data_IF_706438412138
#
_entry.id   IF_706438412138
#
_cell.length_a   1.000
_cell.length_b   1.000
_cell.length_c   1.000
_cell.angle_alpha   90.00
_cell.angle_beta   90.00
_cell.angle_gamma   90.00
#
_symmetry.space_group_name_H-M   'P 1'
#
loop_
_entity.id
_entity.type
_entity.pdbx_description
1 polymer ?
#
# COMPACT_ATOMS: atom_id res chain seq x y z
N UNK A 1 10.07 -7.42 0.52
CA UNK A 1 10.12 -6.44 1.63
C UNK A 1 11.49 -7.51 2.66
N UNK A 2 11.18 -8.70 2.60
CA UNK A 2 12.22 -9.32 3.94
C UNK A 2 13.94 -9.18 3.36
N UNK A 3 13.69 -9.44 1.97
CA UNK A 3 15.01 -9.36 1.10
C UNK A 3 15.71 -7.89 1.35
N UNK A 4 15.07 -6.84 1.05
CA UNK A 4 15.35 -5.51 1.54
C UNK A 4 15.91 -5.36 3.18
N UNK A 5 15.48 -5.73 3.99
CA UNK A 5 15.92 -5.93 5.17
C UNK A 5 17.00 -6.64 5.70
N UNK A 6 16.99 -7.57 4.60
CA UNK A 6 18.39 -8.71 5.16
C UNK A 6 19.25 -8.08 4.22
N UNK A 7 19.23 -7.31 2.90
CA UNK A 7 20.17 -7.05 1.96
C UNK A 7 20.80 -5.29 2.02
N UNK A 8 20.11 -4.87 2.67
CA UNK A 8 20.22 -3.05 2.67
C UNK A 8 21.95 -3.30 3.52
N UNK A 9 22.59 -2.23 2.98
CA UNK A 9 22.09 -2.04 1.29
C UNK A 9 22.82 -2.01 0.53
N UNK A 10 21.14 -2.33 -0.80
CA UNK A 10 21.92 -2.61 -2.20
C UNK A 10 22.42 -1.90 -2.78
N UNK A 11 23.28 -2.56 -3.63
CA UNK A 11 23.71 -2.06 -4.53
C UNK A 11 22.79 -1.29 -5.80
N UNK A 12 23.49 -0.19 -6.16
CA UNK A 12 22.84 0.37 -7.15
C UNK A 12 22.22 -0.38 -8.47
N UNK A 13 23.24 -1.23 -8.98
CA UNK A 13 23.10 -1.97 -10.08
C UNK A 13 22.30 -3.23 -9.65
N UNK A 14 22.03 -3.92 -8.31
CA UNK A 14 21.54 -5.04 -7.91
C UNK A 14 19.72 -4.17 -7.56
N UNK A 15 19.75 -3.11 -7.43
CA UNK A 15 18.28 -2.40 -7.62
C UNK A 15 17.62 -2.31 -8.72
N UNK A 16 18.96 -1.44 -9.20
CA UNK A 16 18.21 -1.37 -10.84
C UNK A 16 17.95 -2.64 -11.41
N UNK A 17 18.28 -3.49 -11.66
CA UNK A 17 18.19 -4.53 -12.07
C UNK A 17 16.84 -5.41 -11.64
N UNK A 18 16.57 -5.74 -10.42
CA UNK A 18 15.37 -6.11 -10.32
C UNK A 18 14.34 -5.02 -10.02
N UNK A 19 14.04 -3.81 -9.97
CA UNK A 19 13.04 -2.89 -11.03
C UNK A 19 13.07 -3.15 -12.17
N UNK A 20 14.00 -3.14 -12.61
CA UNK A 20 13.88 -3.62 -14.25
C UNK A 20 12.83 -4.98 -14.66
N UNK A 21 13.31 -5.89 -13.81
CA UNK A 21 12.32 -6.96 -14.03
C UNK A 21 11.46 -6.90 -13.47
N UNK A 22 10.59 -6.42 -12.37
CA UNK A 22 9.76 -5.76 -12.05
C UNK A 22 8.85 -4.67 -13.07
N UNK A 23 9.21 -3.81 -13.94
CA UNK A 23 9.01 -3.09 -14.90
C UNK A 23 8.67 -3.74 -16.46
N UNK A 24 9.08 -4.84 -16.56
CA UNK A 24 9.25 -5.75 -17.58
C UNK A 24 7.60 -6.62 -17.17
N UNK A 25 7.79 -7.28 -16.42
CA UNK A 25 6.23 -7.58 -15.60
C UNK A 25 5.27 -7.09 -15.77
N UNK A 26 5.70 -5.57 -14.92
CA UNK A 26 4.67 -5.41 -15.37
C UNK A 26 3.89 -4.12 -16.88
N UNK A 27 4.91 -3.71 -17.46
CA UNK A 27 5.09 -3.55 -18.62
C UNK A 27 3.82 -4.55 -20.01
N UNK A 28 4.09 -6.04 -19.36
CA UNK A 28 3.33 -6.88 -20.42
C UNK A 28 2.01 -6.84 -19.79
N UNK A 29 1.60 -6.70 -18.29
CA UNK A 29 0.22 -6.82 -17.86
C UNK A 29 -0.54 -5.40 -17.71
N UNK A 30 0.05 -4.30 -18.45
CA UNK A 30 -0.37 -3.44 -18.57
C UNK A 30 -0.94 -3.24 -20.26
N UNK A 31 0.37 -3.52 -21.12
CA UNK A 31 0.00 -3.90 -22.43
C UNK A 31 -1.16 -5.03 -22.69
N UNK A 32 -1.82 -5.77 -21.76
CA UNK A 32 -3.12 -6.72 -21.61
C UNK A 32 -4.33 -5.87 -21.05
N UNK A 33 -4.12 -4.27 -20.67
CA UNK A 33 -5.26 -3.58 -19.88
C UNK A 33 -5.32 -4.13 -18.43
N UNK A 34 -4.12 -4.67 -17.54
CA UNK A 34 -4.12 -4.90 -16.43
C UNK A 34 -3.82 -4.52 -16.03
N UNK A 35 -4.40 -3.70 -14.92
CA UNK A 35 -4.00 -3.20 -13.88
C UNK A 35 -3.34 -3.37 -12.43
N UNK A 36 -2.20 -3.71 -11.43
CA UNK A 36 -2.17 -4.14 -10.53
C UNK A 36 -3.05 -4.21 -9.04
N UNK A 37 -3.08 -2.58 -8.85
CA UNK A 37 -3.66 -2.25 -8.16
C UNK A 37 -3.11 -1.68 -6.68
N UNK A 38 -2.33 -3.19 -6.43
CA UNK A 38 -1.87 -3.46 -4.81
C UNK A 38 -0.32 -3.81 -4.68
N UNK A 39 0.65 -3.16 -5.82
CA UNK A 39 1.91 -3.10 -5.55
C UNK A 39 2.83 -2.81 -4.25
N UNK A 40 3.47 -3.84 -4.47
CA UNK A 40 3.86 -3.90 -2.99
C UNK A 40 5.13 -4.61 -2.94
N UNK A 41 6.32 -4.46 -1.70
CA UNK A 41 7.12 -5.56 -1.64
C UNK A 41 6.39 -7.37 -1.38
N UNK A 42 5.59 -7.17 -0.74
CA UNK A 42 4.99 -8.42 -0.37
C UNK A 42 4.33 -9.27 -1.73
N UNK A 43 4.04 -8.62 -2.72
CA UNK A 43 3.53 -9.04 -3.90
C UNK A 43 4.41 -9.49 -4.71
N UNK A 44 5.91 -9.31 -4.67
CA UNK A 44 6.91 -9.43 -5.54
C UNK A 44 7.88 -10.89 -4.84
N UNK A 45 8.02 -11.47 -5.70
CA UNK A 45 9.13 -12.77 -5.14
C UNK A 45 10.27 -12.91 -5.52
N UNK A 46 11.28 -13.21 -5.01
CA UNK A 46 12.52 -13.12 -5.73
C UNK A 46 12.80 -14.96 -5.73
N UNK A 47 13.12 -15.33 -6.77
CA UNK A 47 13.60 -16.60 -6.75
C UNK A 47 14.75 -16.95 -6.76
N UNK A 48 15.58 -18.09 -6.23
CA UNK A 48 17.02 -18.29 -5.48
C UNK A 48 17.88 -18.11 -6.59
N UNK A 49 17.83 -17.87 -7.80
CA UNK A 49 18.27 -16.95 -8.82
C UNK A 49 18.03 -15.59 -9.35
N UNK A 50 17.82 -15.27 -8.30
CA UNK A 50 17.47 -13.42 -8.32
C UNK A 50 16.34 -13.08 -9.03
N UNK A 51 15.27 -13.58 -9.59
CA UNK A 51 14.41 -13.28 -10.95
C UNK A 51 13.52 -12.91 -9.81
N UNK A 52 12.79 -11.43 -10.53
CA UNK A 52 11.47 -10.83 -9.47
C UNK A 52 10.62 -11.05 -10.26
N UNK A 53 9.59 -12.10 -9.54
CA UNK A 53 8.07 -12.47 -9.95
C UNK A 53 7.23 -11.26 -9.36
N UNK A 54 6.06 -10.88 -10.24
CA UNK A 54 4.97 -10.30 -9.59
C UNK A 54 4.03 -10.83 -9.33
N UNK A 55 3.44 -11.25 -8.43
CA UNK A 55 2.28 -11.77 -8.04
C UNK A 55 1.15 -10.87 -7.45
N UNK A 56 -0.18 -11.65 -7.33
CA UNK A 56 -1.43 -10.56 -6.90
C UNK A 56 -2.13 -10.25 -7.27
N UNK A 57 -2.16 -10.28 -8.10
CA UNK A 57 -2.98 -9.13 -9.72
C UNK A 57 -4.36 -8.97 -9.21
N UNK A 58 -4.80 -7.59 -8.76
CA UNK A 58 -5.58 -7.41 -8.31
C UNK A 58 -7.02 -8.21 -7.68
N UNK A 59 -6.38 -9.30 -7.34
CA UNK A 59 -7.82 -9.68 -6.41
C UNK A 59 -8.04 -9.04 -5.13
N UNK A 60 -7.25 -8.16 -4.76
CA UNK A 60 -7.91 -7.83 -3.28
C UNK A 60 -9.07 -6.62 -3.60
N UNK A 61 -9.33 -5.75 -5.24
CA UNK A 61 -9.62 -4.51 -5.11
C UNK A 61 -11.05 -4.28 -4.70
N UNK A 62 -11.88 -5.39 -5.38
CA UNK A 62 -13.50 -5.63 -5.47
C UNK A 62 -13.93 -5.60 -3.96
N UNK A 63 -13.09 -5.21 -2.71
CA UNK A 63 -13.56 -5.12 -1.48
C UNK A 63 -13.08 -3.75 -0.83
N UNK A 64 -11.93 -3.01 -1.39
CA UNK A 64 -11.42 -2.08 -0.90
C UNK A 64 -12.47 -0.52 -1.24
N UNK A 65 -13.90 -0.84 -1.74
CA UNK A 65 -14.33 0.22 -2.52
C UNK A 65 -14.99 0.68 -0.95
N UNK A 66 -15.08 0.31 -0.37
CA UNK A 66 -16.04 0.40 0.62
C UNK A 66 -15.56 0.99 2.24
N UNK A 67 -14.13 0.38 3.00
CA UNK A 67 -13.58 1.03 3.84
C UNK A 67 -12.26 0.98 4.02
N UNK A 68 -11.73 2.80 4.23
CA UNK A 68 -10.32 2.60 4.53
C UNK A 68 -10.33 2.40 6.28
N UNK A 69 -11.04 1.40 6.83
CA UNK A 69 -11.33 1.26 8.00
C UNK A 69 -11.56 -0.25 8.43
N UNK A 70 -10.17 -0.84 8.71
CA UNK A 70 -10.18 -2.38 9.29
C UNK A 70 -9.42 -3.73 8.55
N UNK A 71 -8.09 -3.78 8.17
CA UNK A 71 -7.48 -4.70 9.07
C UNK A 71 -5.95 -4.79 9.35
N UNK A 72 -4.79 -4.82 9.45
CA UNK A 72 -3.56 -5.11 9.63
C UNK A 72 -3.10 -4.79 8.43
N UNK A 73 -3.41 -5.91 7.46
CA UNK A 73 -3.26 -6.40 5.70
C UNK A 73 -3.08 -4.86 5.40
N UNK A 74 -4.40 -4.52 5.64
CA UNK A 74 -4.55 -2.52 4.53
C UNK A 74 -3.62 -1.61 5.14
N UNK A 75 -2.60 -2.08 6.28
CA UNK A 75 -2.00 -0.93 6.72
C UNK A 75 -0.59 -1.00 5.94
N UNK A 76 0.04 -2.39 5.55
CA UNK A 76 0.77 -2.79 4.81
C UNK A 76 0.65 -2.29 3.47
N UNK A 77 -0.61 -1.79 2.85
CA UNK A 77 -0.47 -1.28 1.55
C UNK A 77 -0.78 -0.20 1.74
N UNK A 78 -1.32 0.50 2.27
CA UNK A 78 -1.36 1.84 2.14
C UNK A 78 0.06 2.72 2.08
N UNK A 79 1.54 2.45 2.57
CA UNK A 79 2.57 2.88 2.51
C UNK A 79 3.26 2.99 0.69
N UNK A 80 2.13 2.50 -0.27
CA UNK A 80 2.40 2.39 -1.50
C UNK A 80 1.37 2.96 -2.29
N UNK A 81 0.46 3.49 -1.66
CA UNK A 81 -0.84 3.97 -2.25
C UNK A 81 -0.07 5.44 -3.08
N UNK A 82 -1.09 5.80 -4.22
CA UNK A 82 -0.67 6.46 -5.35
C UNK A 82 -1.72 8.08 -3.99
N UNK A 83 -1.23 9.15 -4.66
CA UNK A 83 -2.30 10.70 -4.25
C UNK A 83 -3.18 10.10 -5.07
N UNK A 84 -3.57 10.03 -6.14
CA UNK A 84 -5.53 9.71 -6.75
C UNK A 84 -6.07 8.39 -5.68
N UNK A 85 -5.29 7.64 -5.45
CA UNK A 85 -5.62 6.30 -4.87
C UNK A 85 -6.21 6.76 -3.45
N UNK A 86 -5.35 7.68 -2.85
CA UNK A 86 -5.61 8.15 -1.52
C UNK A 86 -7.22 9.21 -1.05
N UNK A 87 -6.99 9.96 -2.27
CA UNK A 87 -8.18 10.64 -2.60
C UNK A 87 -9.86 10.17 -3.15
N UNK A 88 -9.47 8.72 -2.86
CA UNK A 88 -10.70 7.56 -3.15
C UNK A 88 -10.82 7.51 -5.04
N UNK A 89 -9.80 7.83 -5.36
CA UNK A 89 -9.94 7.36 -6.77
C UNK A 89 -9.93 6.20 -7.89
N UNK A 90 -10.11 5.71 -8.62
CA UNK A 90 -9.97 4.29 -9.34
C UNK A 90 -8.37 4.44 -9.23
N UNK A 91 -7.86 3.16 -9.41
CA UNK A 91 -6.04 3.11 -9.63
C UNK A 91 -6.32 3.00 -11.59
N UNK A 92 -5.16 3.15 -11.84
CA UNK A 92 -4.50 3.66 -13.00
C UNK A 92 -3.48 2.96 -13.26
N UNK A 93 -3.11 2.82 -14.92
CA UNK A 93 -1.49 2.43 -14.73
C UNK A 93 -0.44 3.27 -14.89
N UNK A 94 -0.61 4.64 -14.27
CA UNK A 94 0.04 5.77 -13.42
C UNK A 94 -0.03 5.43 -11.50
N UNK A 95 -0.82 4.51 -11.72
CA UNK A 95 -0.91 4.79 -10.09
C UNK A 95 -0.15 3.07 -9.61
N UNK A 96 0.03 2.28 -11.00
CA UNK A 96 1.48 1.27 -10.26
C UNK A 96 2.29 1.91 -10.75
N UNK A 97 2.76 2.89 -11.98
CA UNK A 97 3.75 3.44 -11.53
C UNK A 97 4.46 4.03 -10.18
N UNK A 98 3.49 4.87 -9.70
CA UNK A 98 3.73 5.36 -8.39
C UNK A 98 4.41 4.80 -7.53
N UNK A 99 3.56 3.44 -7.04
CA UNK A 99 3.84 2.47 -6.32
C UNK A 99 5.06 1.86 -6.39
N UNK A 100 5.29 1.41 -8.23
CA UNK A 100 6.82 1.18 -8.32
C UNK A 100 8.05 2.24 -7.90
N UNK A 101 7.57 3.60 -8.11
CA UNK A 101 8.45 4.26 -7.79
C UNK A 101 8.83 4.38 -5.52
N UNK A 102 7.74 4.05 -5.02
CA UNK A 102 8.10 4.05 -3.27
C UNK A 102 8.84 2.71 -2.99
N UNK A 103 8.55 1.52 -3.83
CA UNK A 103 9.12 0.41 -3.96
C UNK A 103 10.53 0.31 -3.95
N UNK A 104 11.07 1.36 -5.04
CA UNK A 104 12.14 1.46 -5.47
C UNK A 104 13.09 2.46 -4.50
N UNK A 105 12.19 3.49 -3.91
CA UNK A 105 12.33 4.40 -2.94
C UNK A 105 13.07 3.47 -1.79
N UNK A 106 12.24 2.51 -0.97
CA UNK A 106 12.55 1.62 0.12
C UNK A 106 13.56 0.67 -0.39
N UNK A 107 13.68 -0.03 -1.74
CA UNK A 107 15.05 -0.66 -2.17
C UNK A 107 16.42 0.21 -2.04
N UNK A 108 15.97 1.32 -2.13
CA UNK A 108 17.51 2.04 -1.78
C UNK A 108 17.99 3.05 -0.72
N UNK A 109 16.69 2.93 0.30
CA UNK A 109 16.91 3.54 1.85
C UNK A 109 16.56 2.27 2.15
N UNK A 110 15.96 1.55 2.50
CA UNK A 110 15.49 0.20 3.51
C UNK A 110 14.20 0.65 4.16
N UNK A 111 13.26 1.76 3.80
CA UNK A 111 12.31 1.82 4.41
C UNK A 111 11.46 2.59 3.43
N UNK A 112 10.35 2.99 3.93
CA UNK A 112 9.09 3.49 3.11
C UNK A 112 9.63 5.30 3.15
N UNK A 113 9.07 6.11 2.56
CA UNK A 113 9.46 7.12 2.31
C UNK A 113 8.23 8.01 3.45
N UNK A 114 7.13 7.49 3.99
CA UNK A 114 5.83 7.82 4.61
C UNK A 114 5.59 6.95 5.51
N UNK A 115 5.49 7.86 6.65
CA UNK A 115 5.42 6.27 7.87
C UNK A 115 4.15 6.88 8.84
N UNK A 116 3.29 6.31 9.81
CA UNK A 116 2.60 7.01 10.51
C UNK A 116 2.00 6.06 11.92
N UNK A 117 1.03 6.36 12.53
CA UNK A 117 0.41 5.49 13.55
C UNK A 117 -1.06 5.40 12.96
N UNK A 118 -1.45 6.13 11.76
CA UNK A 118 -2.42 5.63 11.08
C UNK A 118 -2.68 5.27 9.69
N UNK A 119 -3.69 4.54 8.59
CA UNK A 119 -3.61 4.46 7.50
C UNK A 119 -3.71 5.50 6.44
N UNK A 120 -5.04 6.40 8.09
CA UNK A 120 -5.39 7.81 7.11
C UNK A 120 -4.16 8.72 6.99
N UNK A 121 -3.56 9.26 8.67
CA UNK A 121 -2.06 9.64 8.39
C UNK A 121 -1.31 9.78 7.04
N UNK A 122 -0.67 7.96 6.69
CA UNK A 122 0.53 7.96 6.12
C UNK A 122 -0.47 8.37 4.43
N UNK A 123 -1.56 7.77 4.15
CA UNK A 123 -2.45 8.40 3.11
C UNK A 123 -1.97 9.42 2.54
N UNK A 124 -2.58 10.77 3.85
CA UNK A 124 -2.42 12.28 3.43
C UNK A 124 -0.82 12.48 3.23
N UNK A 125 0.17 11.91 3.47
CA UNK A 125 1.51 12.25 3.56
C UNK A 125 2.02 11.75 1.78
N UNK A 126 1.08 10.96 1.26
CA UNK A 126 1.22 11.03 -0.29
C UNK A 126 1.03 11.70 -0.89
N UNK A 127 -0.10 12.62 -0.36
CA UNK A 127 -0.58 13.86 -1.55
C UNK A 127 -0.05 15.59 -1.07
N UNK A 128 0.35 15.05 0.56
CA UNK A 128 0.65 16.38 1.00
C UNK A 128 2.43 16.99 0.86
N UNK A 129 2.51 15.58 1.44
CA UNK A 129 4.15 15.83 1.92
C UNK A 129 5.38 15.69 0.63
N UNK A 130 6.07 16.33 0.57
CA UNK A 130 7.44 16.07 -0.64
C UNK A 130 7.74 14.80 -0.51
N UNK A 131 8.54 13.83 -1.41
CA UNK A 131 9.50 12.60 -1.16
C UNK A 131 10.35 13.14 -0.67
N UNK A 132 10.75 12.70 0.49
CA UNK A 132 12.53 12.89 0.89
C UNK A 132 13.48 12.60 -0.01
N UNK A 133 14.60 13.09 0.22
CA UNK A 133 16.19 13.01 -0.52
C UNK A 133 16.44 11.46 -0.51
N UNK A 134 16.43 10.60 -1.20
CA UNK A 134 17.12 9.35 -1.35
C UNK A 134 18.76 9.97 -1.35
N UNK A 135 19.40 10.55 -1.65
CA UNK A 135 20.62 10.91 -1.33
C UNK A 135 21.18 11.59 -0.15
N UNK A 136 20.29 12.34 0.58
CA UNK A 136 20.31 12.60 1.70
C UNK A 136 20.23 11.55 2.54
N UNK A 137 19.29 10.12 2.59
CA UNK A 137 19.89 8.96 3.20
C UNK A 137 20.62 8.33 2.85
N UNK A 138 20.78 7.67 1.33
CA UNK A 138 22.01 6.97 0.85
C UNK A 138 22.57 7.80 0.08
N UNK A 139 23.87 8.28 0.42
CA UNK A 139 24.80 9.13 -0.67
C UNK A 139 25.46 8.47 -1.59
N UNK A 140 25.26 6.98 -1.77
CA UNK A 140 25.88 6.26 -2.71
C UNK A 140 25.06 5.89 -4.17
N UNK A 141 23.82 6.82 -4.04
CA UNK A 141 22.54 6.72 -5.01
C UNK A 141 23.09 7.77 -6.15
N UNK A 142 23.42 8.00 -7.59
CA UNK A 142 23.90 9.17 -8.22
C UNK A 142 22.43 9.66 -8.70
N UNK A 143 22.54 11.13 -8.66
CA UNK A 143 20.93 11.73 -9.26
C UNK A 143 20.17 11.20 -10.29
N UNK A 144 20.62 10.75 -11.16
CA UNK A 144 20.26 10.38 -12.05
C UNK A 144 18.83 8.60 -11.48
N UNK A 145 19.49 8.53 -10.65
CA UNK A 145 18.65 7.17 -10.12
C UNK A 145 17.72 7.93 -8.96
N UNK A 146 18.20 8.76 -8.18
CA UNK A 146 16.83 9.80 -7.92
C UNK A 146 16.03 10.21 -8.67
N UNK A 147 16.37 10.77 -10.12
CA UNK A 147 15.53 11.71 -10.68
C UNK A 147 14.70 10.23 -11.20
N UNK A 148 14.82 8.94 -10.94
CA UNK A 148 13.81 7.86 -11.65
C UNK A 148 13.09 7.82 -10.66
N UNK A 149 13.19 8.13 -8.88
CA UNK A 149 12.17 7.86 -8.43
C UNK A 149 11.32 8.83 -8.04
N UNK A 150 11.67 10.28 -8.07
CA UNK A 150 11.19 11.54 -8.50
C UNK A 150 9.94 11.73 -9.45
N UNK A 151 10.83 11.12 -10.67
CA UNK A 151 9.66 11.06 -11.36
C UNK A 151 8.29 9.97 -11.47
N UNK A 152 8.60 8.80 -10.87
CA UNK A 152 7.89 7.90 -10.79
C UNK A 152 6.84 7.91 -9.27
N UNK A 153 7.47 9.04 -8.72
CA UNK A 153 6.31 9.65 -7.47
C UNK A 153 6.11 10.55 -7.81
N UNK A 154 6.06 11.64 -8.73
CA UNK A 154 5.57 12.86 -8.99
C UNK A 154 4.24 12.60 -8.69
N UNK A 155 3.16 13.85 -7.92
CA UNK A 155 2.29 13.70 -7.15
C UNK A 155 1.05 14.23 -8.43
N UNK A 156 1.45 14.77 -9.52
CA UNK A 156 0.47 15.13 -10.65
C UNK A 156 0.69 14.20 -11.83
N UNK A 157 -0.43 13.61 -12.37
CA UNK A 157 -0.09 12.23 -13.13
C UNK A 157 0.25 13.31 -14.74
N UNK A 158 0.92 14.62 -15.04
CA UNK A 158 1.29 14.82 -16.16
C UNK A 158 2.80 14.93 -16.28
N UNK A 159 3.48 14.88 -14.62
CA UNK A 159 4.53 15.03 -14.29
C UNK A 159 5.30 13.77 -14.11
N UNK A 160 4.46 12.91 -13.77
CA UNK A 160 4.59 11.19 -13.60
C UNK A 160 4.98 10.90 -14.62
N UNK A 161 6.21 9.67 -15.14
CA UNK A 161 5.74 8.38 -16.27
C UNK A 161 4.71 8.30 -16.82
N UNK A 162 4.51 8.31 -17.80
CA UNK A 162 2.80 8.34 -18.88
C UNK A 162 3.05 6.63 -18.74
N UNK A 163 4.16 5.80 -19.14
CA UNK A 163 3.96 4.39 -19.50
C UNK A 163 4.96 3.97 -18.61
N UNK A 164 5.26 2.83 -18.13
CA UNK A 164 6.21 1.92 -17.88
C UNK A 164 7.76 1.44 -18.44
N UNK A 165 7.39 1.84 -19.54
CA UNK A 165 8.23 1.49 -21.11
C UNK A 165 9.20 2.75 -20.76
N UNK A 166 8.34 3.86 -20.41
CA UNK A 166 9.36 5.24 -20.32
C UNK A 166 10.27 5.50 -18.95
N UNK A 167 9.65 4.45 -18.01
CA UNK A 167 10.26 4.47 -16.76
C UNK A 167 11.45 3.13 -16.80
N UNK A 168 10.86 2.33 -17.31
CA UNK A 168 12.14 1.83 -17.46
C UNK A 168 13.42 1.46 -18.71
N UNK A 169 13.06 2.73 -19.47
CA UNK A 169 14.30 3.36 -20.67
C UNK A 169 15.16 4.20 -19.53
N UNK A 170 14.51 5.05 -18.80
CA UNK A 170 14.83 5.94 -17.86
C UNK A 170 16.00 5.22 -16.65
N UNK A 171 15.41 4.01 -16.49
CA UNK A 171 15.82 3.36 -15.31
C UNK A 171 17.00 3.13 -15.54
N UNK A 172 17.17 2.05 -17.16
CA UNK A 172 18.38 0.99 -17.68
C UNK A 172 19.42 2.11 -18.03
N UNK A 173 19.29 3.78 -18.47
CA UNK A 173 20.24 4.59 -18.49
C UNK A 173 20.53 5.36 -17.31
N UNK A 174 19.76 4.96 -15.97
CA UNK A 174 20.55 5.86 -15.02
C UNK A 174 21.87 6.11 -14.61
N UNK A 175 22.85 4.45 -14.50
CA UNK A 175 24.06 4.21 -13.99
C UNK A 175 24.66 4.56 -15.26
N UNK A 176 24.47 5.10 -16.30
CA UNK A 176 25.36 5.42 -17.66
C UNK A 176 26.32 6.41 -17.53
N UNK A 177 27.37 6.53 -17.79
CA UNK A 177 28.48 7.06 -17.47
C UNK A 177 28.19 8.81 -17.96
N UNK A 178 27.49 9.30 -18.93
CA UNK A 178 26.91 10.48 -19.74
C UNK A 178 25.90 11.48 -18.62
N UNK A 179 25.00 10.47 -18.05
CA UNK A 179 24.14 11.07 -16.55
C UNK A 179 25.07 11.17 -15.16
N UNK A 180 26.23 11.11 -15.27
CA UNK A 180 27.19 11.38 -13.62
C UNK A 180 26.37 12.92 -12.93
N UNK A 181 26.33 13.67 -13.82
CA UNK A 181 26.13 15.24 -13.24
C UNK A 181 25.06 15.32 -13.55
N UNK A 182 24.04 14.54 -13.74
CA UNK A 182 22.56 15.37 -13.52
C UNK A 182 22.11 16.21 -12.74
N UNK A 183 21.26 16.74 -12.77
CA UNK A 183 20.85 17.86 -12.06
C UNK A 183 19.47 17.69 -11.63
N UNK A 184 19.15 17.62 -10.52
CA UNK A 184 18.29 16.89 -9.59
C UNK A 184 16.79 17.69 -10.33
N UNK A 185 15.97 16.76 -10.57
CA UNK A 185 14.61 16.84 -11.03
C UNK A 185 13.62 17.74 -10.06
N UNK A 186 13.37 18.11 -10.33
CA UNK A 186 12.17 19.41 -9.26
C UNK A 186 10.93 19.57 -10.18
N UNK A 187 9.75 19.20 -9.64
CA UNK A 187 8.43 19.61 -10.13
C UNK A 187 8.31 20.62 -9.26
N UNK A 188 6.67 21.53 -9.76
CA UNK A 188 6.29 22.57 -9.48
C UNK A 188 5.08 21.93 -8.57
N UNK A 189 5.15 21.57 -7.01
CA UNK A 189 4.23 21.29 -6.29
C UNK A 189 3.12 21.95 -5.72
N UNK A 190 3.61 23.54 -6.37
CA UNK A 190 2.35 24.41 -6.24
C UNK A 190 0.89 24.33 -6.10
N UNK A 191 0.56 23.46 -6.45
CA UNK A 191 -1.25 23.44 -6.60
C UNK A 191 -1.36 23.38 -4.84
N UNK A 192 -1.96 24.39 -4.94
CA UNK A 192 -2.34 24.55 -3.74
C UNK A 192 -3.90 23.70 -3.38
N UNK A 193 -3.50 22.98 -2.26
CA UNK A 193 -4.50 22.12 -2.30
C UNK A 193 -5.78 22.48 -2.26
N UNK A 194 -6.99 22.41 -2.73
CA UNK A 194 -8.15 23.09 -2.71
C UNK A 194 -8.89 22.19 -1.88
N UNK A 195 -8.90 22.70 -0.32
CA UNK A 195 -9.23 21.72 1.05
C UNK A 195 -11.03 21.47 0.85
N UNK A 196 -11.52 22.02 -0.11
CA UNK A 196 -12.86 21.69 -0.29
C UNK A 196 -13.40 20.41 -1.68
N UNK A 197 -11.53 19.38 -1.76
CA UNK A 197 -11.61 18.68 -2.29
C UNK A 197 -11.56 16.95 -1.41
N UNK A 198 -11.26 17.63 -0.43
CA UNK A 198 -11.20 16.07 0.65
C UNK A 198 -12.13 15.58 0.70
N UNK A 199 -12.35 13.94 0.94
CA UNK A 199 -13.14 13.04 1.02
C UNK A 199 -14.15 13.61 2.47
N UNK A 200 -15.52 13.99 2.46
CA UNK A 200 -16.22 14.30 3.16
C UNK A 200 -15.83 12.58 4.61
N UNK A 201 -15.10 12.53 5.51
CA UNK A 201 -15.02 11.51 5.98
C UNK A 201 -16.49 11.68 7.02
N UNK A 202 -17.69 10.89 6.85
CA UNK A 202 -18.28 11.19 7.96
C UNK A 202 -17.70 10.77 9.19
N UNK A 203 -17.69 11.54 9.65
CA UNK A 203 -17.93 11.20 10.95
C UNK A 203 -18.61 10.72 11.74
N UNK A 204 -19.03 8.72 11.61
CA UNK A 204 -20.17 8.51 12.48
C UNK A 204 -20.30 9.02 13.65
N UNK A 205 -21.31 9.94 14.40
CA UNK A 205 -21.69 10.13 15.25
C UNK A 205 -22.36 8.83 16.17
N UNK A 206 -21.06 8.59 16.78
CA UNK A 206 -21.35 7.53 18.47
C UNK A 206 -22.55 8.00 18.66
N UNK A 207 -23.54 7.04 18.16
CA UNK A 207 -25.03 7.02 18.54
C UNK A 207 -25.38 6.28 20.17
N UNK A 208 -25.62 7.28 20.97
CA UNK A 208 -26.30 6.53 22.22
C UNK A 208 -26.16 5.33 22.53
N UNK A 209 -25.74 4.84 23.41
CA UNK A 209 -25.58 3.42 23.59
C UNK A 209 -27.12 3.73 24.27
N UNK A 210 -28.51 2.95 24.18
CA UNK A 210 -29.13 2.88 24.78
C UNK A 210 -28.72 2.25 26.23
N UNK A 211 -28.99 3.30 27.05
CA UNK A 211 -29.20 2.75 28.90
C UNK A 211 -29.86 1.47 29.07
N UNK A 212 -29.34 0.34 29.05
CA UNK A 212 -30.31 -0.58 29.46
C UNK A 212 -30.77 -0.64 31.01
N UNK A 213 -31.81 -0.24 31.42
CA UNK A 213 -31.93 -0.42 32.74
C UNK A 213 -32.00 -1.77 33.10
N UNK A 214 -31.20 -1.92 34.38
CA UNK A 214 -31.77 -3.48 34.95
C UNK A 214 -32.97 -4.20 35.37
N UNK A 215 -33.73 -4.69 34.26
CA UNK A 215 -35.21 -4.91 34.89
C UNK A 215 -34.80 -6.18 35.83
N UNK A 216 -34.89 -6.38 37.25
CA UNK A 216 -34.97 -6.88 38.22
C UNK A 216 -35.89 -8.40 38.00
N UNK A 217 -35.68 -9.06 37.55
CA UNK A 217 -36.81 -10.40 37.17
C UNK A 217 -36.35 -11.59 37.76
N UNK A 218 -36.81 -11.50 39.01
CA UNK A 218 -36.09 -12.89 39.91
C UNK A 218 -37.09 -14.15 39.32
N UNK A 219 -36.13 -15.33 38.60
CA UNK A 219 -37.64 -16.24 38.31
C UNK A 219 -37.80 -17.05 39.45
N UNK A 220 -39.31 -17.15 39.63
CA UNK A 220 -39.82 -18.05 40.88
C UNK A 220 -39.82 -19.25 40.70
N UNK A 221 -39.41 -19.91 41.43
CA UNK A 221 -38.97 -21.79 41.40
C UNK A 221 -40.34 -22.12 41.29
N UNK A 222 -41.41 -22.61 40.68
CA UNK A 222 -42.03 -24.08 40.69
C UNK A 222 -41.41 -24.71 40.96
N UNK A 223 -42.33 -25.60 42.34
CA UNK A 223 -42.04 -26.75 42.92
C UNK A 223 -42.44 -27.75 41.81
N UNK A 224 -41.41 -29.45 41.98
CA UNK A 224 -41.94 -29.91 40.87
C UNK A 224 -43.17 -31.02 41.75
N UNK A 225 -44.50 -31.28 41.28
CA UNK A 225 -44.96 -32.26 42.10
C UNK A 225 -44.32 -33.68 41.69
N UNK A 226 -44.55 -34.00 42.98
CA UNK A 226 -43.94 -35.70 42.77
C UNK A 226 -45.23 -36.57 42.86
N UNK A 227 -45.63 -37.08 41.71
CA UNK A 227 -46.22 -38.33 41.71
C UNK A 227 -45.81 -39.39 42.19
N UNK A 228 -46.85 -40.39 43.21
CA UNK A 228 -46.18 -41.66 43.26
C UNK A 228 -46.24 -42.70 42.52
N UNK A 229 -44.69 -43.72 42.54
CA UNK A 229 -44.21 -44.53 41.83
C UNK A 229 -45.41 -45.67 41.99
N UNK A 230 -46.16 -46.49 41.04
CA UNK A 230 -46.76 -47.93 41.68
C UNK A 230 -45.73 -49.14 42.23
N UNK A 231 -46.56 -49.79 43.28
CA UNK A 231 -45.15 -50.37 43.70
C UNK A 231 -45.52 -51.96 43.20
N UNK A 232 -44.70 -52.61 42.84
CA UNK A 232 -44.47 -54.17 42.42
C UNK A 232 -44.89 -55.37 42.90
N UNK A 233 -45.88 -56.03 42.25
CA UNK A 233 -46.82 -57.02 42.93
C UNK A 233 -45.57 -58.06 42.52
N UNK A 234 -45.89 -58.98 43.57
CA UNK A 234 -45.12 -60.21 43.96
C UNK A 234 -45.64 -61.20 43.06
N UNK A 235 -45.00 -62.01 42.42
CA UNK A 235 -45.11 -63.50 42.18
C UNK A 235 -44.49 -64.29 43.00
N UNK A 236 -45.39 -65.40 43.30
CA UNK A 236 -45.23 -66.18 44.17
C UNK A 236 -44.10 -67.33 43.50
#
# INVERSE_FOLDING_TARGET
>A
KRYIKEHYPLSNEEAVRIMGQILLAMRLAHAKGIVHRDLKPQNILLTPDGTAKVTDFGIAVAFAETSLTQTNSMLGSVHYLSPEQARGSKATFQSDIYAMGIIFFEMLTGHVPYDGDSAVTIALQHFQKPLPSVIAENPSVPQSLENVVIKATAKKLTDRYQTVSEMYVDLLSSLSHNRRNESKRVFDDTSKVDTKTLPKIQQQTLTTIPKVEPKDSRPQTKKPNVQAAPKPKGVA
#
